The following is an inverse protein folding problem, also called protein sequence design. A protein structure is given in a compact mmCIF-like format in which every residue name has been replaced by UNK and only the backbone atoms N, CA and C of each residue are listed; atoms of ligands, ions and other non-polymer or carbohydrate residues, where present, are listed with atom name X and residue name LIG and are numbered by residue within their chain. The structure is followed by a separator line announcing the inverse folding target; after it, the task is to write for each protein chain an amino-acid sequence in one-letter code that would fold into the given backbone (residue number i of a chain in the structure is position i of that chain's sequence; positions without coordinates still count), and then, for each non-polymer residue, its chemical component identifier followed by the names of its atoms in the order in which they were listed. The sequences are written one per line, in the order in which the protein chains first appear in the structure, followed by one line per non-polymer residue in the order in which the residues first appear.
data_IF_033128322730
#
_entry.id   IF_033128322730
#
_cell.length_a   1.000
_cell.length_b   1.000
_cell.length_c   1.000
_cell.angle_alpha   90.00
_cell.angle_beta   90.00
_cell.angle_gamma   90.00
#
_symmetry.space_group_name_H-M   'P 1'
#
loop_
_entity.id
_entity.type
_entity.pdbx_description
1 polymer ?
#
# COMPACT_ATOMS: atom_id res chain seq x y z
N UNK A 1 12.47 0.79 -2.68
CA UNK A 1 12.61 -0.39 -3.03
C UNK A 1 11.42 -0.67 -4.42
N UNK A 2 11.64 -0.64 -5.74
CA UNK A 2 10.76 -0.64 -6.60
C UNK A 2 10.60 -2.02 -6.78
N UNK A 3 10.51 -3.17 -6.48
CA UNK A 3 10.74 -4.84 -6.12
C UNK A 3 10.60 -5.11 -5.40
N UNK A 4 8.77 -5.13 -5.09
CA UNK A 4 8.63 -5.82 -3.56
C UNK A 4 7.51 -6.39 -4.03
N UNK A 5 6.84 -7.48 -3.25
CA UNK A 5 5.38 -7.96 -3.18
C UNK A 5 4.39 -7.47 -3.01
N UNK A 6 4.84 -6.75 -1.88
CA UNK A 6 4.02 -6.09 -1.12
C UNK A 6 4.22 -4.81 -0.63
N UNK A 7 4.28 -3.67 -0.53
CA UNK A 7 3.89 -2.23 -0.14
C UNK A 7 2.96 -1.85 0.66
N UNK A 8 3.37 -1.41 2.28
CA UNK A 8 2.58 -0.88 3.25
C UNK A 8 3.01 0.21 3.28
N UNK A 9 1.84 1.14 3.85
CA UNK A 9 1.73 2.73 4.21
C UNK A 9 0.82 3.15 5.17
N UNK A 10 0.46 4.07 6.04
CA UNK A 10 -0.34 4.15 6.50
C UNK A 10 -1.63 5.71 5.59
N UNK A 11 -1.02 6.06 4.53
CA UNK A 11 -1.65 7.02 4.09
C UNK A 11 -3.09 6.20 2.94
N UNK A 12 -4.11 7.18 3.55
CA UNK A 12 -5.20 7.07 2.93
C UNK A 12 -6.15 5.78 3.68
N UNK A 13 -5.77 4.65 4.65
CA UNK A 13 -6.04 4.15 5.79
C UNK A 13 -6.95 4.87 6.72
N UNK A 14 -7.57 4.58 7.16
CA UNK A 14 -8.43 4.68 8.42
C UNK A 14 -7.58 4.20 9.67
N UNK A 15 -7.82 5.17 10.76
CA UNK A 15 -6.93 4.98 12.02
C UNK A 15 -7.12 3.31 12.33
N UNK A 16 -5.45 3.07 12.57
CA UNK A 16 -5.51 1.60 13.08
C UNK A 16 -5.30 0.57 11.99
N UNK A 17 -5.66 1.25 10.73
CA UNK A 17 -5.34 0.49 9.60
C UNK A 17 -4.18 1.05 8.72
N UNK A 18 -3.51 -0.32 7.87
CA UNK A 18 -2.56 0.27 6.75
C UNK A 18 -3.58 0.04 5.37
N UNK A 19 -2.61 0.96 4.76
CA UNK A 19 -2.90 0.72 2.95
C UNK A 19 -2.30 0.02 2.61
N UNK A 20 -2.31 -1.50 2.01
CA UNK A 20 -1.48 -2.57 1.55
C UNK A 20 -1.50 -2.01 0.10
N UNK A 21 -0.47 -2.54 -0.75
CA UNK A 21 -0.60 -2.55 -2.45
C UNK A 21 -0.13 -3.91 -2.77
N UNK A 22 -0.46 -4.66 -3.30
CA UNK A 22 -0.29 -5.82 -3.73
C UNK A 22 0.03 -5.35 -5.21
N UNK A 23 1.36 -6.31 -5.35
CA UNK A 23 1.90 -6.20 -6.57
C UNK A 23 2.41 -7.32 -7.39
N UNK A 24 2.19 -8.38 -6.76
CA UNK A 24 2.79 -10.27 -7.50
C UNK A 24 2.10 -10.89 -6.98
N UNK A 25 2.30 -12.26 -7.74
CA UNK A 25 1.22 -13.09 -7.49
C UNK A 25 1.68 -14.09 -6.22
N UNK A 26 2.88 -14.02 -5.97
CA UNK A 26 3.08 -14.48 -4.62
C UNK A 26 2.73 -13.56 -3.28
N UNK A 27 3.04 -12.36 -3.57
CA UNK A 27 2.27 -11.42 -2.55
C UNK A 27 0.92 -11.63 -2.03
N UNK A 28 -0.53 -11.79 -3.47
CA UNK A 28 -1.71 -11.98 -3.36
C UNK A 28 -1.87 -13.26 -2.92
N UNK A 29 -0.84 -14.92 -2.59
CA UNK A 29 -0.90 -16.08 -1.95
C UNK A 29 -0.60 -15.52 -0.80
N UNK A 30 0.19 -15.29 -0.32
CA UNK A 30 0.78 -14.63 0.79
C UNK A 30 -0.78 -14.12 2.56
N UNK A 31 -1.16 -12.98 1.27
CA UNK A 31 -1.80 -12.31 2.03
C UNK A 31 -3.21 -13.03 1.79
N UNK A 32 -3.45 -14.15 1.11
CA UNK A 32 -4.70 -14.09 1.06
C UNK A 32 -4.65 -15.77 2.31
N UNK A 33 -3.44 -16.13 2.34
CA UNK A 33 -2.86 -17.16 3.56
C UNK A 33 -3.22 -16.58 4.87
N UNK A 34 -2.81 -15.52 4.88
CA UNK A 34 -2.69 -14.66 6.32
C UNK A 34 -4.09 -14.42 6.68
N UNK A 35 -4.44 -13.69 6.01
CA UNK A 35 -6.66 -14.05 5.94
C UNK A 35 -7.13 -14.92 6.33
N UNK A 36 -6.71 -16.01 5.75
CA UNK A 36 -7.74 -17.48 5.86
C UNK A 36 -7.27 -17.60 7.44
N UNK A 37 -5.65 -17.80 7.63
CA UNK A 37 -5.56 -17.83 8.87
C UNK A 37 -5.95 -16.98 10.00
N UNK A 38 -6.59 -15.48 9.74
CA UNK A 38 -7.14 -14.65 10.81
C UNK A 38 -5.90 -14.02 11.38
N UNK A 39 -4.36 -13.64 10.85
CA UNK A 39 -3.58 -12.70 10.75
C UNK A 39 -3.81 -11.36 10.75
N UNK A 40 -4.39 -11.06 9.84
CA UNK A 40 -5.31 -9.68 9.45
C UNK A 40 -6.38 -9.60 9.09
N UNK A 41 -6.85 -8.66 9.27
CA UNK A 41 -8.21 -7.86 8.77
C UNK A 41 -8.36 -7.05 7.78
N UNK A 42 -9.61 -7.51 6.74
CA UNK A 42 -9.58 -6.11 6.31
C UNK A 42 -10.14 -5.13 6.49
N UNK A 43 -10.08 -3.88 6.32
CA UNK A 43 -10.39 -2.90 6.34
C UNK A 43 -11.29 -2.03 5.16
N UNK A 44 -11.71 -0.62 5.52
CA UNK A 44 -12.02 -0.33 4.32
C UNK A 44 -11.16 0.23 2.96
N UNK A 45 -12.01 0.47 2.03
CA UNK A 45 -10.99 0.72 0.91
C UNK A 45 -10.03 1.65 0.95
N UNK A 46 -8.50 2.01 0.61
CA UNK A 46 -7.97 3.34 1.03
C UNK A 46 -8.67 4.21 0.24
N UNK A 47 -8.34 5.65 0.74
CA UNK A 47 -8.48 7.05 0.25
C UNK A 47 -7.55 7.07 -1.23
N UNK A 48 -7.32 6.40 -2.23
CA UNK A 48 -6.62 6.74 -3.37
C UNK A 48 -6.08 8.16 -3.96
N UNK A 49 -7.50 8.95 -3.67
CA UNK A 49 -7.39 10.02 -4.58
C UNK A 49 -6.29 10.43 -3.26
N UNK A 50 -5.66 10.60 -2.29
CA UNK A 50 -5.20 11.31 -0.69
C UNK A 50 -3.75 10.19 -1.57
N UNK A 51 -3.35 9.35 -1.43
CA UNK A 51 -2.34 8.45 -2.12
C UNK A 51 -1.90 8.85 -3.28
N UNK A 52 -2.68 9.05 -4.48
CA UNK A 52 -1.92 9.66 -5.86
C UNK A 52 -1.67 10.70 -5.28
N UNK A 53 -1.99 11.33 -4.43
CA UNK A 53 -2.03 13.09 -4.85
C UNK A 53 -0.55 13.00 -4.00
N UNK A 54 -0.12 12.42 -3.04
CA UNK A 54 1.44 12.32 -2.55
C UNK A 54 2.41 11.83 -2.99
N UNK A 55 2.31 10.72 -3.75
CA UNK A 55 2.85 9.76 -4.90
C UNK A 55 3.32 10.97 -5.93
N UNK A 56 2.39 12.20 -6.77
CA UNK A 56 2.75 12.96 -7.35
C UNK A 56 3.52 13.63 -6.99
N UNK A 57 3.29 14.40 -5.66
CA UNK A 57 4.28 15.29 -4.99
C UNK A 57 5.61 14.91 -5.15
N UNK A 58 6.02 13.64 -4.44
CA UNK A 58 7.20 12.80 -4.15
C UNK A 58 8.18 12.70 -5.58
N UNK A 59 7.13 12.27 -6.21
CA UNK A 59 8.00 12.46 -7.61
C UNK A 59 8.51 13.59 -8.37
N UNK A 60 7.27 14.45 -8.30
CA UNK A 60 7.55 15.77 -8.60
C UNK A 60 9.37 16.55 -8.10
N UNK A 61 9.11 16.57 -6.63
CA UNK A 61 10.28 16.26 -5.89
C UNK A 61 11.56 16.42 -6.35
N UNK A 62 11.62 14.79 -6.57
CA UNK A 62 12.65 14.27 -6.63
C UNK A 62 12.91 14.43 -8.38
N UNK A 63 12.07 14.53 -8.89
CA UNK A 63 12.80 15.35 -10.25
C UNK A 63 13.36 16.64 -9.96
N UNK A 64 13.01 17.45 -9.33
CA UNK A 64 13.42 18.72 -9.08
C UNK A 64 14.93 19.10 -8.76
N UNK A 65 15.64 17.93 -7.92
CA UNK A 65 16.29 17.47 -6.83
C UNK A 65 17.61 17.27 -7.39
N UNK A 66 17.54 16.59 -8.67
CA UNK A 66 18.35 15.39 -10.09
C UNK A 66 18.33 17.39 -11.27
#
# INVERSE_FOLDING_TARGET
SMDCDISCGGIGASRGYTTALIRTKLGLQLVNKARSAGYITEGDLPNMKLVRKIAKIKVKKQKRGN
#
